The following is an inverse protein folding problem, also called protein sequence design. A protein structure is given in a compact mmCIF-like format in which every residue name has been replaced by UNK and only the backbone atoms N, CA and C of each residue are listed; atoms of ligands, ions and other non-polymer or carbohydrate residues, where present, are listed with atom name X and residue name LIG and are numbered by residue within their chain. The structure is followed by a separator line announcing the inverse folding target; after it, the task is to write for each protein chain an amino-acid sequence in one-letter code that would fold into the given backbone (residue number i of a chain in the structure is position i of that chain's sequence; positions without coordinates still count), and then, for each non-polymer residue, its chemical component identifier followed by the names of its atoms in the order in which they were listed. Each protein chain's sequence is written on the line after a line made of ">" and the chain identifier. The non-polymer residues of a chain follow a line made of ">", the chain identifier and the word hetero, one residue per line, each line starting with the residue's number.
data_IF_145683947183
#
_entry.id   IF_145683947183
#
_cell.length_a   1.000
_cell.length_b   1.000
_cell.length_c   1.000
_cell.angle_alpha   90.00
_cell.angle_beta   90.00
_cell.angle_gamma   90.00
#
_symmetry.space_group_name_H-M   'P 1'
#
loop_
_entity.id
_entity.type
_entity.pdbx_description
1 polymer ?
#
# COMPACT_ATOMS: atom_id res chain seq x y z
N UNK A 1 6.58 11.68 3.97
CA UNK A 1 7.61 10.44 3.46
C UNK A 1 9.17 10.82 4.21
N UNK A 2 9.73 10.40 5.70
CA UNK A 2 10.30 10.60 6.62
C UNK A 2 11.35 9.88 6.73
N UNK A 3 12.57 9.92 6.43
CA UNK A 3 13.87 8.96 5.86
C UNK A 3 13.60 8.07 7.28
N UNK A 4 13.12 8.53 8.57
CA UNK A 4 13.64 7.95 10.11
C UNK A 4 11.99 6.86 9.87
N UNK A 5 11.36 6.84 8.59
CA UNK A 5 10.08 6.08 9.15
C UNK A 5 10.00 4.68 8.74
N UNK A 6 9.95 3.95 9.58
CA UNK A 6 10.37 2.37 8.71
C UNK A 6 9.47 1.73 7.85
N UNK A 7 8.04 2.69 8.16
CA UNK A 7 7.00 2.11 7.44
C UNK A 7 7.32 2.00 5.79
N UNK A 8 7.71 3.46 5.52
CA UNK A 8 8.14 3.78 4.35
C UNK A 8 9.29 3.36 3.56
N UNK A 9 10.33 3.16 4.20
CA UNK A 9 11.53 2.10 3.93
C UNK A 9 10.97 0.56 3.34
N UNK A 10 10.18 0.26 4.41
CA UNK A 10 9.47 -0.73 3.94
C UNK A 10 8.87 -1.41 2.98
N UNK A 11 7.78 0.18 2.44
CA UNK A 11 7.02 0.46 1.35
C UNK A 11 7.91 0.41 -0.07
N UNK A 12 9.04 0.95 0.33
CA UNK A 12 10.23 0.70 -0.47
C UNK A 12 10.52 -0.39 -1.47
N UNK A 13 10.74 -1.32 -0.14
CA UNK A 13 11.10 -2.45 -0.94
C UNK A 13 10.19 -3.26 -1.33
N UNK A 14 9.18 -2.89 -1.72
CA UNK A 14 7.40 -3.60 -2.10
C UNK A 14 8.51 -4.12 -4.15
N UNK A 15 8.45 -5.04 -4.31
CA UNK A 15 8.54 -5.32 -5.88
C UNK A 15 7.53 -4.68 -6.77
N UNK A 16 7.88 -4.24 -8.00
CA UNK A 16 7.21 -3.75 -8.89
C UNK A 16 7.67 -4.40 -10.08
N UNK A 17 6.73 -4.37 -11.04
CA UNK A 17 7.25 -5.19 -12.59
C UNK A 17 7.70 -3.97 -13.22
N UNK A 18 8.85 -4.68 -13.69
CA UNK A 18 9.62 -3.41 -14.59
C UNK A 18 9.67 -4.21 -16.21
N UNK A 19 10.22 -3.67 -17.37
CA UNK A 19 10.47 -3.75 -18.16
C UNK A 19 11.99 -2.95 -18.85
N UNK A 20 12.70 -3.29 -18.65
CA UNK A 20 14.21 -3.03 -19.27
C UNK A 20 14.22 -2.82 -21.13
N UNK A 21 14.24 -1.58 -21.21
CA UNK A 21 14.11 -1.24 -23.16
C UNK A 21 15.69 -1.32 -23.48
N UNK A 22 17.07 -1.49 -22.57
CA UNK A 22 18.11 -2.05 -23.08
C UNK A 22 18.85 -2.79 -22.36
N UNK A 23 19.94 -3.35 -23.20
CA UNK A 23 20.70 -4.44 -23.17
C UNK A 23 21.58 -4.10 -21.92
N UNK A 24 21.71 -4.64 -20.73
CA UNK A 24 23.00 -3.93 -19.44
C UNK A 24 23.44 -4.99 -19.56
N UNK A 25 24.87 -4.64 -19.59
CA UNK A 25 25.91 -5.41 -19.38
C UNK A 25 26.42 -5.84 -17.99
N UNK A 26 26.65 -6.84 -17.51
CA UNK A 26 26.90 -7.51 -16.00
C UNK A 26 25.80 -7.52 -14.86
N UNK A 27 24.35 -6.78 -15.61
CA UNK A 27 23.45 -7.14 -14.92
C UNK A 27 23.11 -8.44 -14.43
N UNK A 28 23.11 -9.38 -15.42
CA UNK A 28 22.65 -10.88 -15.13
C UNK A 28 22.51 -11.71 -14.13
N UNK A 29 22.98 -11.25 -12.83
CA UNK A 29 22.68 -11.65 -11.54
C UNK A 29 21.27 -11.16 -11.26
N UNK A 30 20.88 -10.12 -11.68
CA UNK A 30 19.07 -9.93 -11.37
C UNK A 30 18.09 -10.68 -12.03
N UNK A 31 18.58 -11.73 -13.09
CA UNK A 31 17.81 -13.05 -13.45
C UNK A 31 18.52 -14.47 -12.80
N UNK A 32 19.65 -14.45 -11.53
CA UNK A 32 19.71 -15.92 -10.92
C UNK A 32 20.94 -16.16 -12.09
N UNK A 33 21.40 -15.08 -13.25
CA UNK A 33 22.66 -15.66 -14.08
C UNK A 33 23.79 -14.94 -14.34
N UNK A 34 24.64 -14.44 -13.03
CA UNK A 34 25.58 -14.16 -12.96
C UNK A 34 26.55 -14.06 -14.00
N UNK A 35 27.07 -12.65 -14.44
CA UNK A 35 28.22 -12.88 -15.78
C UNK A 35 27.57 -12.80 -16.89
N UNK A 36 26.20 -12.78 -17.23
CA UNK A 36 25.46 -12.18 -18.47
C UNK A 36 25.13 -11.43 -18.62
N UNK A 37 25.14 -10.51 -19.46
CA UNK A 37 24.19 -9.28 -19.64
C UNK A 37 22.73 -9.04 -19.80
N UNK A 38 21.81 -8.78 -19.00
CA UNK A 38 20.51 -8.31 -18.87
C UNK A 38 20.27 -7.90 -20.55
N UNK A 39 19.05 -8.58 -21.19
CA UNK A 39 18.58 -8.46 -22.79
C UNK A 39 17.49 -7.49 -22.17
N UNK A 40 17.65 -6.72 -23.71
CA UNK A 40 16.35 -5.71 -24.14
C UNK A 40 15.06 -6.57 -24.02
N UNK A 41 14.16 -5.66 -23.27
CA UNK A 41 12.52 -6.13 -23.59
C UNK A 41 12.60 -7.35 -21.75
N UNK A 42 13.51 -7.67 -21.32
CA UNK A 42 12.91 -8.00 -20.02
C UNK A 42 12.35 -7.84 -19.21
N UNK A 43 11.70 -8.89 -18.73
CA UNK A 43 10.99 -8.35 -17.43
C UNK A 43 11.40 -8.41 -15.87
N UNK A 44 11.36 -7.81 -15.78
CA UNK A 44 12.06 -8.07 -13.89
C UNK A 44 10.56 -7.33 -12.73
N UNK A 45 10.33 -8.03 -11.79
CA UNK A 45 10.68 -7.36 -10.37
C UNK A 45 11.21 -6.39 -9.70
N UNK A 46 11.67 -5.39 -9.47
CA UNK A 46 12.52 -4.51 -9.09
C UNK A 46 11.82 -3.78 -7.83
N UNK A 47 12.75 -3.92 -6.66
CA UNK A 47 12.14 -2.57 -5.59
C UNK A 47 11.59 -1.31 -6.18
N UNK A 48 10.85 -1.11 -5.35
CA UNK A 48 10.32 0.41 -6.17
C UNK A 48 11.25 1.02 -5.36
N UNK A 49 11.93 1.48 -4.94
CA UNK A 49 13.07 2.65 -4.67
C UNK A 49 14.16 2.55 -6.14
N UNK A 50 14.53 1.22 -6.17
CA UNK A 50 14.99 1.69 -7.07
C UNK A 50 14.63 1.31 -8.64
N UNK A 51 13.63 0.83 -8.91
CA UNK A 51 12.97 0.85 -9.99
C UNK A 51 12.35 2.56 -10.34
N UNK A 52 12.23 3.65 -9.09
CA UNK A 52 11.83 4.47 -9.33
C UNK A 52 12.75 5.81 -9.69
N UNK A 53 14.00 5.33 -9.65
CA UNK A 53 15.28 5.98 -9.95
C UNK A 53 16.06 5.79 -11.52
N UNK A 54 15.99 4.32 -11.79
CA UNK A 54 16.07 3.95 -13.45
C UNK A 54 14.95 4.39 -14.00
N UNK A 55 13.80 4.46 -13.79
CA UNK A 55 12.69 5.01 -14.81
C UNK A 55 12.72 6.23 -14.89
N UNK A 56 13.49 7.58 -14.46
CA UNK A 56 13.92 8.88 -14.35
C UNK A 56 15.07 9.19 -15.33
N UNK A 57 15.79 7.74 -15.59
CA UNK A 57 17.08 7.83 -16.35
C UNK A 57 16.87 8.16 -17.58
N UNK A 58 17.32 8.52 -18.43
CA UNK A 58 16.67 9.21 -20.14
C UNK A 58 18.55 8.38 -20.11
N UNK A 59 18.45 7.68 -21.41
CA UNK A 59 19.68 7.01 -22.44
C UNK A 59 19.33 7.93 -23.70
N UNK A 60 20.64 8.67 -24.09
CA UNK A 60 19.95 9.43 -25.50
C UNK A 60 20.79 8.40 -26.64
N UNK A 61 20.00 7.51 -27.40
CA UNK A 61 20.83 6.99 -28.63
C UNK A 61 20.69 8.38 -29.55
N UNK A 62 20.93 7.90 -31.01
CA UNK A 62 21.12 8.19 -31.93
C UNK A 62 19.68 8.39 -32.74
N UNK A 63 18.79 7.91 -32.20
CA UNK A 63 17.37 7.78 -32.64
C UNK A 63 16.33 8.47 -32.19
N UNK A 64 16.72 8.87 -30.72
CA UNK A 64 15.92 9.49 -29.73
C UNK A 64 16.22 9.18 -28.12
N UNK A 65 15.46 10.20 -27.12
CA UNK A 65 15.87 9.76 -25.78
C UNK A 65 15.02 8.35 -25.34
N UNK A 66 15.24 7.48 -24.92
CA UNK A 66 14.29 5.82 -24.24
C UNK A 66 14.99 6.75 -22.56
N UNK A 67 14.02 5.93 -22.13
CA UNK A 67 14.17 5.27 -21.00
C UNK A 67 14.93 4.56 -20.56
N UNK A 68 15.51 3.98 -19.37
CA UNK A 68 16.23 2.36 -19.62
C UNK A 68 15.17 1.65 -19.14
N UNK A 69 14.19 2.20 -18.22
CA UNK A 69 13.05 1.06 -17.57
C UNK A 69 11.91 2.10 -17.81
N UNK A 70 10.97 0.34 -18.31
CA UNK A 70 9.74 1.05 -18.33
C UNK A 70 8.80 0.25 -17.30
N UNK A 71 8.28 1.25 -16.06
CA UNK A 71 7.16 0.81 -15.46
C UNK A 71 5.95 0.37 -15.61
N UNK A 72 5.65 -1.02 -15.24
CA UNK A 72 4.63 -1.82 -15.86
C UNK A 72 3.68 -1.44 -14.49
N UNK A 73 2.45 -1.67 -15.10
CA UNK A 73 1.38 -1.23 -13.97
C UNK A 73 0.95 -2.27 -13.39
N UNK A 74 1.46 -1.94 -11.72
CA UNK A 74 1.37 -3.36 -10.75
C UNK A 74 -0.13 -3.36 -10.31
N UNK A 75 -0.51 -4.79 -10.22
CA UNK A 75 -1.74 -5.08 -9.97
C UNK A 75 -2.55 -4.66 -8.84
N UNK A 76 -1.73 -3.41 -7.91
CA UNK A 76 -3.03 -2.82 -6.99
C UNK A 76 -3.32 -1.46 -8.23
N UNK A 77 -2.84 -1.00 -8.83
CA UNK A 77 -3.63 -0.08 -9.81
C UNK A 77 -4.44 -0.52 -10.98
N UNK A 78 -4.56 -2.24 -11.26
CA UNK A 78 -5.40 -2.67 -12.40
C UNK A 78 -6.95 -2.37 -12.02
N UNK A 79 -7.45 -1.83 -13.04
CA UNK A 79 -8.37 -1.38 -13.33
C UNK A 79 -9.59 -2.37 -11.94
N UNK A 80 -9.52 -3.61 -12.31
CA UNK A 80 -10.45 -4.62 -11.49
C UNK A 80 -10.73 -3.82 -9.98
N UNK A 81 -9.49 -3.65 -9.29
CA UNK A 81 -9.09 -3.21 -7.97
C UNK A 81 -9.72 -1.40 -8.17
N UNK A 82 -9.87 -0.52 -8.95
CA UNK A 82 -10.10 0.71 -8.80
C UNK A 82 -11.35 0.92 -8.82
N UNK A 83 -11.93 -0.33 -10.14
CA UNK A 83 -13.81 -0.31 -9.57
C UNK A 83 -13.64 -1.11 -8.46
N UNK A 84 -13.43 -1.55 -7.48
CA UNK A 84 -14.11 -1.83 -6.37
C UNK A 84 -13.97 -1.04 -5.31
N UNK A 85 -12.71 0.13 -5.21
CA UNK A 85 -12.41 0.81 -4.53
C UNK A 85 -14.01 1.69 -4.76
N UNK A 86 -13.56 1.78 -5.98
CA UNK A 86 -15.42 2.73 -6.27
C UNK A 86 -16.65 2.44 -6.07
N UNK A 87 -16.61 1.20 -6.19
CA UNK A 87 -17.98 0.63 -5.76
C UNK A 87 -17.72 0.27 -4.18
N UNK A 88 -17.32 0.08 -3.18
CA UNK A 88 -17.45 -0.95 -2.13
C UNK A 88 -15.79 -0.90 -1.45
N UNK A 89 -15.07 0.22 -0.89
CA UNK A 89 -14.08 0.02 -0.39
C UNK A 89 -13.58 -0.65 0.42
N UNK A 90 -14.69 -1.26 1.74
CA UNK A 90 -15.19 -1.77 2.81
C UNK A 90 -14.58 -3.48 2.42
N UNK A 91 -14.91 -3.92 1.63
CA UNK A 91 -14.95 -5.25 0.81
C UNK A 91 -13.68 -5.78 0.35
N UNK A 92 -12.66 -4.96 0.21
CA UNK A 92 -11.31 -4.38 -0.21
C UNK A 92 -10.48 -5.35 0.66
N UNK A 93 -9.74 -6.37 0.81
CA UNK A 93 -8.66 -6.91 1.38
C UNK A 93 -7.32 -5.91 0.68
N UNK A 94 -6.99 -4.68 1.66
CA UNK A 94 -5.48 -4.34 1.29
C UNK A 94 -4.58 -5.05 1.78
N UNK A 95 -4.26 -5.34 3.02
CA UNK A 95 -3.27 -6.80 3.41
C UNK A 95 -2.75 -7.40 2.32
N UNK A 96 -3.36 -8.30 1.30
CA UNK A 96 -3.32 -9.20 0.78
C UNK A 96 -3.06 -8.78 -0.44
N UNK A 97 -3.33 -7.61 -0.91
CA UNK A 97 -2.61 -6.73 -2.11
C UNK A 97 -1.10 -6.48 -2.01
N UNK A 98 -1.15 -5.21 -1.02
CA UNK A 98 0.09 -4.96 -0.21
C UNK A 98 -0.08 -4.88 0.82
N UNK A 99 0.66 -4.97 2.18
CA UNK A 99 0.95 -4.27 3.01
C UNK A 99 1.28 -3.16 3.66
N UNK A 100 1.32 -2.26 2.65
CA UNK A 100 1.77 -0.57 2.80
C UNK A 100 1.25 -0.15 1.84
N UNK A 101 -0.11 0.16 1.15
CA UNK A 101 -0.83 0.05 0.17
C UNK A 101 -1.31 1.71 0.10
N UNK A 102 -0.95 2.30 1.56
CA UNK A 102 -1.41 3.60 1.11
C UNK A 102 0.01 4.82 0.65
N UNK A 103 0.57 3.96 1.28
CA UNK A 103 1.88 4.49 1.34
C UNK A 103 2.64 4.36 -0.18
N UNK A 104 2.61 3.29 -0.87
CA UNK A 104 2.90 2.57 -2.34
C UNK A 104 1.93 3.30 -3.41
N UNK A 105 0.60 3.75 -2.72
CA UNK A 105 -0.64 4.48 -3.63
C UNK A 105 0.03 6.14 -3.51
N UNK A 106 0.43 6.68 -2.45
CA UNK A 106 1.35 7.80 -2.51
C UNK A 106 2.26 8.13 -3.24
N UNK A 107 3.74 7.30 -2.72
CA UNK A 107 4.66 7.32 -4.23
C UNK A 107 4.06 7.26 -5.70
N UNK A 108 3.37 6.10 -5.81
CA UNK A 108 2.94 6.12 -7.34
C UNK A 108 2.15 6.77 -7.99
N UNK A 109 1.18 7.44 -7.37
CA UNK A 109 0.51 8.95 -7.17
C UNK A 109 1.38 10.24 -7.13
N UNK A 110 2.58 10.38 -6.69
CA UNK A 110 3.01 11.21 -7.16
C UNK A 110 4.12 11.32 -8.00
N UNK A 111 4.55 9.75 -8.59
CA UNK A 111 5.46 9.80 -9.69
C UNK A 111 5.08 10.18 -10.53
N UNK A 112 3.47 9.30 -10.93
CA UNK A 112 2.79 9.91 -12.33
C UNK A 112 1.71 10.93 -12.01
N UNK A 113 1.91 11.98 -11.40
CA UNK A 113 1.46 13.43 -10.95
C UNK A 113 0.09 13.07 -11.15
N UNK A 114 -0.72 11.99 -11.09
CA UNK A 114 -1.50 11.36 -10.84
C UNK A 114 -3.21 12.09 -9.98
N UNK A 115 -3.83 12.42 -9.89
CA UNK A 115 -5.28 13.21 -9.33
C UNK A 115 -6.04 12.17 -9.05
N UNK A 116 -6.02 11.34 -9.72
CA UNK A 116 -7.81 10.61 -9.98
C UNK A 116 -7.19 9.49 -8.75
N UNK A 117 -5.87 8.84 -8.34
CA UNK A 117 -4.87 8.20 -7.84
C UNK A 117 -5.42 8.42 -6.27
N UNK A 118 -5.08 9.85 -6.25
CA UNK A 118 -4.59 10.63 -4.81
C UNK A 118 -6.15 10.61 -4.69
N UNK A 119 -7.53 10.71 -5.60
CA UNK A 119 -8.83 10.85 -4.97
C UNK A 119 -9.34 9.52 -4.17
N UNK A 120 -9.14 8.51 -5.25
CA UNK A 120 -9.54 7.47 -4.95
C UNK A 120 -8.81 6.56 -3.52
N UNK A 121 -7.15 6.99 -3.47
CA UNK A 121 -6.97 6.91 -2.19
C UNK A 121 -7.76 7.41 -0.75
N UNK A 122 -7.80 8.61 -1.15
CA UNK A 122 -8.61 9.59 -0.10
C UNK A 122 -9.77 8.84 0.37
N UNK A 123 -10.38 8.60 -0.86
CA UNK A 123 -12.11 8.36 -1.01
C UNK A 123 -12.41 6.57 -0.24
N UNK A 124 -11.21 5.84 -0.54
CA UNK A 124 -11.09 4.68 0.56
C UNK A 124 -11.04 5.09 1.79
N UNK A 125 -10.04 5.82 1.72
CA UNK A 125 -9.46 6.05 3.56
C UNK A 125 -10.41 6.39 4.15
N UNK A 126 -11.33 7.87 3.99
CA UNK A 126 -12.76 8.46 4.53
C UNK A 126 -13.75 7.14 4.60
N UNK A 127 -14.51 5.93 3.50
CA UNK A 127 -15.08 5.35 3.63
C UNK A 127 -14.47 3.71 4.81
N UNK A 128 -13.09 3.52 5.18
CA UNK A 128 -12.84 2.77 5.47
C UNK A 128 -12.47 3.23 7.18
N UNK A 129 -12.02 4.69 6.86
CA UNK A 129 -12.40 5.05 8.60
C UNK A 129 -13.25 5.12 9.14
N UNK A 130 -14.45 5.40 8.73
CA UNK A 130 -15.91 5.19 8.77
C UNK A 130 -16.14 3.69 10.32
N UNK A 131 -15.60 2.54 9.32
CA UNK A 131 -15.78 1.52 9.75
C UNK A 131 -15.02 1.08 10.80
N UNK A 132 -13.47 1.45 10.29
CA UNK A 132 -12.40 1.21 11.58
C UNK A 132 -12.99 2.00 12.67
N UNK A 133 -13.52 3.12 12.93
CA UNK A 133 -14.28 3.85 14.36
C UNK A 133 -15.06 2.85 14.85
N UNK A 134 -15.60 2.51 13.76
CA UNK A 134 -17.52 2.03 14.63
C UNK A 134 -16.53 0.41 15.14
N UNK A 135 -15.74 0.16 14.58
CA UNK A 135 -14.89 -1.29 15.37
C UNK A 135 -14.14 -0.59 16.64
N UNK A 136 -13.46 0.63 16.78
CA UNK A 136 -12.67 0.91 17.78
C UNK A 136 -13.57 1.33 18.91
N UNK A 137 -14.66 1.92 18.54
CA UNK A 137 -15.72 2.40 19.36
C UNK A 137 -16.39 1.09 20.46
N UNK A 138 -16.98 -0.02 20.08
CA UNK A 138 -17.06 -1.25 20.15
C UNK A 138 -17.15 -2.08 21.10
N UNK A 139 -15.44 -2.22 20.80
CA UNK A 139 -14.69 -2.80 21.78
C UNK A 139 -14.57 -2.41 22.85
N UNK A 140 -14.33 -1.43 23.08
CA UNK A 140 -14.08 -0.26 24.34
C UNK A 140 -15.21 -0.64 25.04
N UNK A 141 -16.75 -0.58 24.63
CA UNK A 141 -17.90 -0.88 25.53
C UNK A 141 -18.17 -2.13 25.88
N UNK A 142 -17.73 -3.13 24.69
CA UNK A 142 -18.41 -4.31 25.15
C UNK A 142 -18.15 -5.36 26.77
N UNK A 143 -17.88 -4.24 27.82
CA UNK A 143 -17.79 -5.02 29.30
C UNK A 143 -18.91 -5.95 29.51
N UNK A 144 -20.23 -6.49 28.63
CA UNK A 144 -21.31 -6.67 29.23
C UNK A 144 -22.78 -6.94 28.39
N UNK A 145 -22.29 -7.16 27.20
CA UNK A 145 -23.64 -8.19 27.07
C UNK A 145 -23.56 -9.11 25.86
N UNK A 146 -24.35 -9.94 26.22
CA UNK A 146 -24.27 -11.69 25.26
C UNK A 146 -24.38 -11.69 23.97
N UNK A 147 -24.41 -10.26 22.98
CA UNK A 147 -24.92 -10.33 21.52
C UNK A 147 -23.74 -9.85 20.54
N UNK A 148 -22.46 -10.04 21.36
CA UNK A 148 -20.89 -10.09 20.71
C UNK A 148 -20.57 -10.94 19.59
N UNK A 149 -21.23 -12.34 19.75
CA UNK A 149 -20.36 -13.02 19.11
C UNK A 149 -20.90 -12.99 17.66
N UNK A 150 -21.75 -12.71 17.12
CA UNK A 150 -22.38 -12.16 16.08
C UNK A 150 -21.26 -11.13 15.25
N UNK A 151 -21.16 -10.14 15.87
CA UNK A 151 -20.47 -9.11 15.59
C UNK A 151 -18.67 -9.11 15.60
N UNK A 152 -18.57 -10.04 16.01
CA UNK A 152 -16.73 -10.41 16.28
C UNK A 152 -15.95 -10.81 15.38
N UNK A 153 -16.99 -12.01 14.74
CA UNK A 153 -16.20 -12.43 13.48
C UNK A 153 -16.09 -11.74 12.29
N UNK A 154 -17.06 -10.83 12.52
CA UNK A 154 -17.03 -10.11 11.18
C UNK A 154 -15.75 -8.83 11.18
N UNK A 155 -15.74 -8.51 12.77
CA UNK A 155 -14.64 -7.61 12.76
C UNK A 155 -13.55 -8.29 12.91
N UNK A 156 -13.07 -9.39 13.33
CA UNK A 156 -11.79 -10.10 13.15
C UNK A 156 -11.29 -10.46 11.30
N UNK A 157 -12.15 -10.29 10.66
CA UNK A 157 -12.12 -10.68 9.12
C UNK A 157 -11.65 -9.14 8.67
N UNK A 158 -12.33 -8.29 9.05
CA UNK A 158 -12.45 -7.13 8.58
C UNK A 158 -10.84 -6.77 8.89
N UNK A 159 -10.59 -6.82 10.19
CA UNK A 159 -8.89 -6.34 10.95
C UNK A 159 -7.75 -6.99 9.96
N UNK A 160 -8.50 -8.19 10.01
CA UNK A 160 -7.28 -8.62 8.67
C UNK A 160 -6.64 -8.22 7.19
N UNK A 161 -8.00 -7.55 6.79
CA UNK A 161 -7.92 -6.67 5.75
C UNK A 161 -7.15 -5.48 5.73
N UNK A 162 -6.61 -5.14 6.54
CA UNK A 162 -6.54 -3.67 6.86
C UNK A 162 -5.02 -3.66 6.55
N UNK A 163 -4.30 -2.53 5.87
CA UNK A 163 -3.32 -1.90 5.97
C UNK A 163 -2.62 -1.86 7.00
N UNK A 164 -1.05 -1.47 7.07
CA UNK A 164 -0.39 -1.51 8.04
C UNK A 164 -0.60 -0.18 8.73
N UNK A 165 -0.99 0.91 8.08
CA UNK A 165 -1.25 2.30 8.32
C UNK A 165 -2.75 2.55 8.97
N UNK A 166 -3.63 1.50 8.65
CA UNK A 166 -5.06 1.44 9.35
C UNK A 166 -4.83 0.92 10.57
N UNK A 167 -4.15 -0.06 10.80
CA UNK A 167 -3.76 -1.19 11.74
C UNK A 167 -3.42 -0.02 13.00
N UNK A 168 -2.29 0.92 12.94
CA UNK A 168 -2.05 1.70 13.70
C UNK A 168 -3.19 2.91 13.92
N UNK A 169 -3.99 3.40 12.70
CA UNK A 169 -4.90 4.10 13.21
C UNK A 169 -5.94 3.76 14.42
N UNK A 170 -6.19 1.92 14.00
CA UNK A 170 -7.07 1.22 14.48
C UNK A 170 -6.50 1.16 15.88
N UNK A 171 -5.38 0.76 16.37
CA UNK A 171 -4.64 0.76 17.48
C UNK A 171 -4.76 1.86 18.65
N UNK A 172 -4.56 2.81 17.94
CA UNK A 172 -4.31 4.25 18.23
C UNK A 172 -5.89 4.83 19.03
N UNK A 173 -6.88 4.04 18.15
CA UNK A 173 -8.33 5.17 18.47
C UNK A 173 -8.99 3.95 19.21
N UNK A 174 -8.50 2.65 19.36
CA UNK A 174 -9.06 2.17 20.43
C UNK A 174 -8.27 2.36 22.20
N UNK A 175 -7.35 2.85 21.83
CA UNK A 175 -6.16 3.65 23.18
C UNK A 175 -7.40 4.63 23.48
N UNK A 176 -7.28 5.69 22.85
CA UNK A 176 -7.86 6.61 22.99
C UNK A 176 -9.47 6.29 23.53
N UNK A 177 -10.27 5.29 23.33
CA UNK A 177 -11.53 5.38 23.97
C UNK A 177 -11.39 4.40 24.96
N UNK A 178 -10.46 3.55 25.33
CA UNK A 178 -10.08 2.92 26.73
C UNK A 178 -9.49 3.88 27.70
N UNK A 179 -8.58 4.89 27.31
CA UNK A 179 -8.09 5.98 28.24
C UNK A 179 -9.52 6.82 28.66
N UNK A 180 -10.29 6.77 27.62
CA UNK A 180 -11.06 7.92 27.82
C UNK A 180 -12.23 7.02 29.01
N UNK A 181 -12.62 6.18 28.66
CA UNK A 181 -13.75 5.21 29.73
C UNK A 181 -13.10 5.06 30.85
N UNK A 182 -11.86 5.03 31.49
CA UNK A 182 -11.03 4.74 32.07
C UNK A 182 -10.80 5.94 33.32
N UNK A 183 -10.89 7.02 32.41
CA UNK A 183 -10.57 8.50 33.16
C UNK A 183 -11.95 8.90 33.34
N UNK A 184 -13.36 8.63 32.63
CA UNK A 184 -14.69 9.02 33.27
C UNK A 184 -14.62 7.96 34.35
N UNK A 185 -14.61 6.93 34.54
CA UNK A 185 -15.07 5.74 35.49
C UNK A 185 -14.05 5.99 36.85
N UNK A 186 -12.85 6.65 36.66
CA UNK A 186 -12.46 7.27 38.32
C UNK A 186 -12.70 8.38 38.57
N UNK A 187 -13.78 9.30 38.25
CA UNK A 187 -14.32 10.30 38.52
C UNK A 187 -15.84 9.91 39.54
N UNK A 188 -16.01 9.19 38.68
CA UNK A 188 -17.40 8.23 39.43
C UNK A 188 -16.79 8.01 40.89
#
# INVERSE_FOLDING_TARGET
>A
MSYYDLDDILADSVKVPTKFNYTVPGLGYLENNPNKPLNKNNKLDLPLWLAKELAVLEISENNGNIHLIELITPEIFHQRITNIIKSDSTSLDAYSLCPYFYTVYEKWAYFYSSKKISELAVDMLRSRGVKINNYASFKSNSSSNKTSYFNESASTDFMQTLDEFEKKLFILSQESYQQMNTYLQSKE
#
